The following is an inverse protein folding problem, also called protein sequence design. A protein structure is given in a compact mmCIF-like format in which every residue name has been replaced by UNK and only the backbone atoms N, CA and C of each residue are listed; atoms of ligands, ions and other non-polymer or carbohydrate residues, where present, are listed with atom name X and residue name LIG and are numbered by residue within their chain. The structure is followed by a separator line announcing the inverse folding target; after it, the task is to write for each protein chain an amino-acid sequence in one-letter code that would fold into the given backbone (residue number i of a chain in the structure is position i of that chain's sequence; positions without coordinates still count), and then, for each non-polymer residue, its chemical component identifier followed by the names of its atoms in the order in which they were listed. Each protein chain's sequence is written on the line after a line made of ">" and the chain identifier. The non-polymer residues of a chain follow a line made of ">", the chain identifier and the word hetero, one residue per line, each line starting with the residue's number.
data_IF_025406697705
#
_entry.id   IF_025406697705
#
_cell.length_a   1.000
_cell.length_b   1.000
_cell.length_c   1.000
_cell.angle_alpha   90.00
_cell.angle_beta   90.00
_cell.angle_gamma   90.00
#
_symmetry.space_group_name_H-M   'P 1'
#
loop_
_entity.id
_entity.type
_entity.pdbx_description
1 polymer ?
#
# COMPACT_ATOMS: atom_id res chain seq x y z
N UNK A 1 -21.78 32.04 74.54
CA UNK A 1 -20.93 33.39 74.67
C UNK A 1 -19.71 32.39 74.43
N UNK A 2 -19.42 32.45 73.79
CA UNK A 2 -18.28 33.99 72.50
C UNK A 2 -16.65 33.76 73.11
N UNK A 3 -16.10 33.49 71.95
CA UNK A 3 -14.72 33.49 71.23
C UNK A 3 -13.72 33.92 72.38
N UNK A 4 -12.27 33.28 71.72
CA UNK A 4 -11.79 33.66 70.78
C UNK A 4 -10.31 32.81 70.45
N UNK A 5 -9.97 32.14 69.65
CA UNK A 5 -9.63 32.98 68.01
C UNK A 5 -7.90 33.98 68.60
N UNK A 6 -6.64 33.75 68.95
CA UNK A 6 -5.44 34.44 68.26
C UNK A 6 -4.21 33.37 68.41
N UNK A 7 -3.57 32.65 67.86
CA UNK A 7 -2.60 33.43 66.90
C UNK A 7 -1.74 32.11 66.11
N UNK A 8 -2.19 32.35 65.26
CA UNK A 8 -0.86 32.45 64.06
C UNK A 8 -1.03 32.70 62.41
N UNK A 9 -0.87 33.99 62.59
CA UNK A 9 -1.29 34.88 60.49
C UNK A 9 -0.12 35.03 60.22
N UNK A 10 -0.10 34.53 58.82
CA UNK A 10 1.18 35.10 58.32
C UNK A 10 2.44 34.07 57.73
N UNK A 11 3.05 33.38 56.96
CA UNK A 11 3.80 34.31 56.37
C UNK A 11 2.88 33.42 54.58
N UNK A 12 3.18 34.38 53.56
CA UNK A 12 3.37 33.40 51.90
C UNK A 12 2.22 32.52 51.70
N UNK A 13 1.20 32.80 50.74
CA UNK A 13 1.37 33.66 49.49
C UNK A 13 2.55 33.92 48.68
N UNK A 14 2.16 32.50 47.68
CA UNK A 14 3.13 32.87 46.43
C UNK A 14 3.63 31.42 45.60
N UNK A 15 2.42 30.51 45.68
CA UNK A 15 3.02 29.05 44.47
C UNK A 15 1.70 30.08 43.34
N UNK A 16 2.27 30.51 42.42
CA UNK A 16 1.84 30.84 41.09
C UNK A 16 1.41 29.16 40.41
N UNK A 17 0.05 29.34 40.56
CA UNK A 17 -0.54 28.19 39.35
C UNK A 17 0.11 28.61 37.58
N UNK A 18 1.12 28.29 37.95
CA UNK A 18 2.08 28.35 36.35
C UNK A 18 1.16 26.97 35.68
N UNK A 19 1.04 26.75 34.91
CA UNK A 19 0.57 25.88 33.61
C UNK A 19 1.64 24.39 33.82
N UNK A 20 0.77 23.47 33.65
CA UNK A 20 1.38 21.90 33.03
C UNK A 20 2.28 20.89 34.21
N UNK A 21 1.17 20.61 34.98
CA UNK A 21 1.53 19.58 35.51
C UNK A 21 1.47 17.95 34.69
N UNK A 22 2.39 17.34 34.07
CA UNK A 22 2.70 16.51 33.23
C UNK A 22 2.01 14.89 33.96
N UNK A 23 1.11 14.03 32.98
CA UNK A 23 0.30 13.10 33.14
C UNK A 23 1.61 11.83 33.32
N UNK A 24 2.86 12.39 33.66
CA UNK A 24 4.01 10.87 34.15
C UNK A 24 3.62 10.94 35.69
N UNK A 25 3.24 11.29 36.30
CA UNK A 25 3.34 11.78 37.84
C UNK A 25 1.79 10.75 38.42
N UNK A 26 0.96 10.33 37.44
CA UNK A 26 -0.27 9.62 38.28
C UNK A 26 -0.10 8.37 38.11
N UNK A 27 0.75 7.73 37.25
CA UNK A 27 1.52 6.49 37.64
C UNK A 27 2.10 6.20 39.46
N UNK A 28 2.69 6.96 40.43
CA UNK A 28 3.28 7.10 41.84
C UNK A 28 2.40 7.01 42.35
N UNK A 29 0.82 8.03 42.19
CA UNK A 29 0.08 8.58 43.58
C UNK A 29 -1.16 7.77 43.70
N UNK A 30 -0.99 6.13 43.09
CA UNK A 30 -2.26 5.40 43.61
C UNK A 30 -2.07 4.44 44.61
N UNK A 31 -0.73 5.07 45.87
CA UNK A 31 -0.79 4.06 46.85
C UNK A 31 -1.39 4.84 48.55
N UNK A 32 -1.64 6.63 48.24
CA UNK A 32 -1.64 7.05 49.74
C UNK A 32 -3.57 7.55 49.87
N UNK A 33 -3.80 6.68 51.09
CA UNK A 33 -4.83 6.48 51.48
C UNK A 33 -5.64 7.56 52.37
N UNK A 34 -5.56 8.69 51.88
CA UNK A 34 -5.34 9.86 52.68
C UNK A 34 -6.04 11.10 51.87
N UNK A 35 -7.21 11.18 50.80
CA UNK A 35 -7.58 11.81 50.33
C UNK A 35 -8.78 11.45 50.55
N UNK A 36 -10.26 12.24 51.29
CA UNK A 36 -11.57 12.51 51.44
C UNK A 36 -12.10 12.64 49.96
N UNK A 37 -13.03 11.71 49.30
CA UNK A 37 -13.27 12.19 47.59
C UNK A 37 -14.12 12.87 48.33
N UNK A 38 -13.77 14.21 48.25
CA UNK A 38 -14.71 15.43 48.20
C UNK A 38 -15.36 15.71 47.35
N UNK A 39 -17.15 15.98 47.32
CA UNK A 39 -17.98 16.01 45.83
C UNK A 39 -17.32 17.04 44.70
N UNK A 40 -16.30 18.20 45.26
CA UNK A 40 -15.87 19.14 44.33
C UNK A 40 -14.83 18.32 43.56
N UNK A 41 -14.08 17.35 44.10
CA UNK A 41 -13.10 16.71 43.02
C UNK A 41 -13.92 15.58 42.43
N UNK A 42 -14.97 14.81 42.59
CA UNK A 42 -16.08 14.11 41.96
C UNK A 42 -16.66 15.43 40.71
N UNK A 43 -17.00 16.53 41.02
CA UNK A 43 -17.84 16.60 40.32
C UNK A 43 -16.68 17.82 39.01
N UNK A 44 -15.40 18.12 39.25
CA UNK A 44 -14.09 18.90 38.62
C UNK A 44 -13.89 17.71 37.54
N UNK A 45 -13.77 15.95 37.56
CA UNK A 45 -13.41 15.16 37.09
C UNK A 45 -14.67 14.67 36.16
N UNK A 46 -15.58 14.97 36.65
CA UNK A 46 -16.96 14.57 34.99
C UNK A 46 -16.94 16.13 34.48
N UNK A 47 -16.65 17.38 35.00
CA UNK A 47 -16.19 17.60 34.15
C UNK A 47 -15.28 18.39 32.96
N UNK A 48 -14.27 17.15 32.98
CA UNK A 48 -12.87 16.69 32.63
C UNK A 48 -13.05 15.30 31.78
N UNK A 49 -14.05 15.07 31.49
CA UNK A 49 -14.62 13.82 30.75
C UNK A 49 -13.52 14.19 29.58
N UNK A 50 -12.83 13.31 29.13
CA UNK A 50 -11.76 13.52 27.39
C UNK A 50 -12.91 13.84 26.56
N UNK A 51 -12.68 14.70 26.05
CA UNK A 51 -13.44 15.80 24.94
C UNK A 51 -13.84 14.20 24.11
N UNK A 52 -14.99 13.66 23.54
CA UNK A 52 -15.49 12.68 22.95
C UNK A 52 -14.87 12.81 21.48
N UNK A 53 -13.50 11.72 21.11
CA UNK A 53 -13.23 12.46 20.06
C UNK A 53 -13.60 11.61 18.91
N UNK A 54 -14.93 12.44 18.47
CA UNK A 54 -15.05 11.80 17.37
C UNK A 54 -14.86 10.82 16.52
N UNK A 55 -15.32 9.54 16.66
CA UNK A 55 -14.80 8.76 15.66
C UNK A 55 -15.27 8.45 14.41
N UNK A 56 -14.49 8.77 13.55
CA UNK A 56 -15.07 8.95 12.27
C UNK A 56 -15.29 7.67 11.55
N UNK A 57 -15.41 6.65 12.08
CA UNK A 57 -16.33 5.50 11.53
C UNK A 57 -16.46 4.72 12.87
N UNK A 58 -17.51 3.80 12.76
CA UNK A 58 -17.18 2.58 14.43
C UNK A 58 -16.54 1.36 14.09
N UNK A 59 -16.75 0.80 14.66
CA UNK A 59 -15.77 -0.51 15.08
C UNK A 59 -16.92 -2.05 14.22
N UNK A 60 -18.10 -1.56 14.55
CA UNK A 60 -19.09 -2.35 13.41
C UNK A 60 -19.26 -1.87 12.15
N UNK A 61 -18.78 -1.01 11.36
CA UNK A 61 -18.81 -0.49 10.12
C UNK A 61 -17.70 -1.48 9.38
N UNK A 62 -16.53 -1.76 10.21
CA UNK A 62 -15.26 -1.78 9.86
C UNK A 62 -15.22 -3.33 9.84
N UNK A 63 -16.10 -3.68 10.47
CA UNK A 63 -16.35 -5.08 10.40
C UNK A 63 -17.49 -5.57 9.60
N UNK A 64 -18.51 -4.61 8.96
CA UNK A 64 -19.13 -5.21 8.09
C UNK A 64 -18.43 -5.51 6.47
N UNK A 65 -17.34 -4.26 6.17
CA UNK A 65 -16.34 -4.07 4.64
C UNK A 65 -15.74 -5.29 5.04
N UNK A 66 -14.82 -5.09 6.46
CA UNK A 66 -13.65 -6.44 6.16
C UNK A 66 -14.22 -7.62 6.02
N UNK A 67 -15.82 -8.31 6.57
CA UNK A 67 -16.52 -9.38 6.15
C UNK A 67 -16.49 -9.50 4.24
N UNK A 68 -17.07 -8.81 3.99
CA UNK A 68 -16.97 -8.50 2.81
C UNK A 68 -15.95 -8.41 1.62
N UNK A 69 -14.71 -8.77 2.34
CA UNK A 69 -13.51 -8.89 1.52
C UNK A 69 -12.70 -7.76 0.91
N UNK A 70 -13.25 -6.69 1.41
CA UNK A 70 -12.65 -5.32 1.32
C UNK A 70 -10.92 -5.39 1.84
N UNK A 71 -10.55 -4.65 1.24
CA UNK A 71 -9.23 -3.98 1.53
C UNK A 71 -9.00 -2.98 2.19
N UNK A 72 -8.13 -2.94 2.93
CA UNK A 72 -7.93 -1.54 4.07
C UNK A 72 -7.80 0.17 3.68
N UNK A 73 -7.47 -0.59 2.27
CA UNK A 73 -7.26 1.05 0.84
C UNK A 73 -9.08 1.12 0.66
N UNK A 74 -9.72 0.06 0.10
CA UNK A 74 -11.22 0.44 -0.65
C UNK A 74 -12.02 1.08 0.68
N UNK A 75 -11.40 0.14 2.32
CA UNK A 75 -12.70 0.59 3.68
C UNK A 75 -12.13 1.90 3.70
N UNK A 76 -11.18 2.63 3.14
CA UNK A 76 -10.70 3.73 3.61
C UNK A 76 -11.70 4.66 2.92
N UNK A 77 -11.08 4.50 1.73
CA UNK A 77 -12.11 5.21 0.58
C UNK A 77 -13.52 5.80 1.13
N UNK A 78 -14.32 4.04 1.20
CA UNK A 78 -15.70 4.18 1.45
C UNK A 78 -16.08 5.11 3.01
N UNK A 79 -15.04 4.91 3.63
CA UNK A 79 -15.10 5.61 5.11
C UNK A 79 -14.73 7.23 5.37
N UNK A 80 -13.95 7.71 4.52
CA UNK A 80 -13.90 8.95 4.02
C UNK A 80 -12.47 9.20 4.93
N UNK A 81 -11.68 7.98 5.65
CA UNK A 81 -10.62 7.79 6.38
C UNK A 81 -9.15 7.41 5.42
N UNK A 82 -8.07 7.82 6.20
CA UNK A 82 -6.82 7.23 6.15
C UNK A 82 -6.69 5.89 5.55
N UNK A 83 -6.26 5.09 5.05
CA UNK A 83 -5.97 3.54 5.03
C UNK A 83 -5.11 3.41 6.43
N UNK A 84 -4.07 4.24 7.09
CA UNK A 84 -3.48 3.91 8.49
C UNK A 84 -4.11 3.74 9.16
N UNK A 85 -5.27 4.71 9.71
CA UNK A 85 -6.55 4.42 10.84
C UNK A 85 -7.36 3.69 10.51
N UNK A 86 -7.70 2.68 9.41
CA UNK A 86 -8.16 1.33 9.30
C UNK A 86 -7.42 0.01 9.72
N UNK A 87 -6.43 0.69 9.13
CA UNK A 87 -5.12 -0.87 9.82
C UNK A 87 -5.38 -0.72 10.76
N UNK A 88 -4.43 0.45 11.68
CA UNK A 88 -4.48 0.37 13.34
C UNK A 88 -6.05 -0.04 14.00
N UNK A 89 -7.22 0.35 13.59
CA UNK A 89 -8.59 -0.39 13.91
C UNK A 89 -8.53 -1.75 13.99
N UNK A 90 -8.04 -2.15 12.57
CA UNK A 90 -8.30 -3.50 11.83
C UNK A 90 -7.11 -4.36 13.01
N UNK A 91 -6.00 -4.08 13.24
CA UNK A 91 -5.01 -4.47 13.79
C UNK A 91 -5.45 -5.02 15.66
N UNK A 92 -6.33 -3.26 16.05
CA UNK A 92 -6.06 -3.41 17.70
C UNK A 92 -8.09 -4.55 17.93
N UNK A 93 -8.87 -4.85 16.58
CA UNK A 93 -9.67 -6.24 16.60
C UNK A 93 -8.78 -7.40 16.36
N UNK A 94 -7.73 -8.05 15.73
CA UNK A 94 -7.15 -8.55 16.01
C UNK A 94 -7.78 -9.58 14.62
N UNK A 95 -7.92 -8.64 13.52
CA UNK A 95 -8.42 -9.02 12.19
C UNK A 95 -7.24 -9.22 11.46
N UNK A 96 -6.80 -10.23 10.87
CA UNK A 96 -6.26 -10.52 9.59
C UNK A 96 -6.78 -9.42 8.27
N UNK A 97 -5.48 -9.09 7.33
CA UNK A 97 -5.67 -8.36 6.35
C UNK A 97 -5.93 -8.56 5.18
N UNK A 98 -6.74 -8.10 4.53
CA UNK A 98 -7.85 -8.98 3.22
C UNK A 98 -7.07 -8.70 2.08
N UNK A 99 -6.06 -8.18 2.08
CA UNK A 99 -5.04 -7.98 0.68
C UNK A 99 -4.74 -9.39 0.63
N UNK A 100 -4.72 -9.30 -0.18
CA UNK A 100 -3.73 -10.45 -1.14
C UNK A 100 -2.98 -10.19 -2.41
N UNK A 101 -1.25 -10.66 -1.96
CA UNK A 101 -0.47 -10.11 -3.24
C UNK A 101 -0.84 -10.78 -4.64
N UNK A 102 -1.04 -10.13 -5.50
CA UNK A 102 -1.48 -10.96 -7.01
C UNK A 102 0.23 -12.03 -7.43
N UNK A 103 0.10 -12.88 -7.27
CA UNK A 103 1.51 -13.86 -7.65
C UNK A 103 1.31 -14.37 -8.74
N UNK A 104 2.45 -14.59 -9.21
CA UNK A 104 2.60 -15.45 -10.39
C UNK A 104 3.73 -16.41 -10.63
N UNK A 105 3.48 -18.08 -11.04
CA UNK A 105 4.96 -18.97 -10.69
C UNK A 105 6.28 -18.09 -11.94
N UNK A 106 7.18 -18.51 -12.13
CA UNK A 106 8.36 -19.02 -13.38
C UNK A 106 7.29 -19.32 -14.10
N UNK A 107 6.45 -20.56 -14.15
CA UNK A 107 6.52 -21.28 -15.30
C UNK A 107 5.50 -20.03 -16.23
N UNK A 108 4.20 -19.72 -15.45
CA UNK A 108 3.60 -18.69 -16.21
C UNK A 108 4.28 -17.60 -17.08
N UNK A 109 5.38 -16.95 -16.04
CA UNK A 109 6.46 -15.94 -16.88
C UNK A 109 6.92 -16.42 -17.95
N UNK A 110 7.51 -17.29 -18.37
CA UNK A 110 8.08 -18.23 -18.92
C UNK A 110 7.27 -18.70 -20.25
N UNK A 111 6.13 -19.04 -20.13
CA UNK A 111 5.30 -19.58 -20.97
C UNK A 111 4.63 -18.28 -22.29
N UNK A 112 4.54 -17.27 -21.35
CA UNK A 112 3.73 -15.78 -22.21
C UNK A 112 5.49 -14.99 -22.41
N UNK A 113 6.90 -15.14 -21.97
CA UNK A 113 7.96 -14.61 -22.27
C UNK A 113 8.23 -15.50 -24.05
N UNK A 114 7.92 -16.86 -24.02
CA UNK A 114 8.44 -17.45 -25.23
C UNK A 114 7.24 -17.55 -26.15
N UNK A 115 6.25 -16.98 -25.94
CA UNK A 115 5.54 -16.59 -27.37
C UNK A 115 5.75 -15.35 -27.31
N UNK A 116 6.82 -14.36 -27.12
CA UNK A 116 7.17 -13.53 -27.74
C UNK A 116 6.85 -12.22 -26.99
N UNK A 117 5.82 -12.31 -26.34
CA UNK A 117 5.37 -11.11 -25.17
C UNK A 117 6.26 -10.17 -24.83
N UNK A 118 6.20 -8.87 -24.58
CA UNK A 118 6.93 -7.95 -23.81
C UNK A 118 6.43 -8.08 -22.34
N UNK A 119 7.32 -7.19 -21.53
CA UNK A 119 7.23 -7.30 -20.26
C UNK A 119 5.81 -6.27 -19.67
N UNK A 120 5.43 -5.25 -20.45
CA UNK A 120 4.34 -4.81 -20.40
C UNK A 120 2.85 -5.92 -20.74
N UNK A 121 3.37 -6.02 -21.80
CA UNK A 121 2.04 -7.45 -21.94
C UNK A 121 2.19 -8.21 -21.56
N UNK A 122 2.95 -9.06 -20.21
CA UNK A 122 2.93 -9.65 -19.87
C UNK A 122 1.91 -9.61 -18.47
N UNK A 123 2.45 -8.40 -17.72
CA UNK A 123 2.59 -7.72 -16.41
C UNK A 123 0.69 -7.47 -17.13
N UNK A 124 0.37 -6.99 -18.16
CA UNK A 124 -1.25 -6.76 -18.31
C UNK A 124 -1.97 -8.48 -18.36
N UNK A 125 -1.31 -9.10 -18.74
CA UNK A 125 -2.12 -10.40 -18.51
C UNK A 125 -2.43 -11.12 -17.44
N UNK A 126 -1.05 -10.73 -16.52
CA UNK A 126 -0.93 -11.80 -15.20
C UNK A 126 -1.18 -10.74 -13.83
N UNK A 127 -2.29 -9.29 -14.41
CA UNK A 127 -2.62 -8.27 -13.15
C UNK A 127 -1.44 -8.12 -12.13
N UNK A 128 -0.37 -8.14 -12.77
CA UNK A 128 0.75 -7.32 -11.86
C UNK A 128 1.46 -6.55 -12.83
N UNK A 129 2.31 -5.65 -11.35
CA UNK A 129 3.28 -4.38 -12.40
C UNK A 129 4.20 -5.27 -13.28
N UNK A 130 4.27 -4.00 -14.19
CA UNK A 130 5.50 -4.52 -15.08
C UNK A 130 7.00 -4.19 -14.45
N UNK A 131 6.69 -3.52 -13.51
CA UNK A 131 8.49 -3.54 -12.30
C UNK A 131 8.14 -5.15 -11.98
N UNK A 132 7.38 -5.88 -11.45
CA UNK A 132 7.21 -7.29 -11.03
C UNK A 132 7.81 -8.33 -12.06
N UNK A 133 7.30 -8.44 -13.33
CA UNK A 133 7.73 -9.10 -14.03
C UNK A 133 9.27 -8.67 -14.09
N UNK A 134 9.18 -7.57 -14.72
CA UNK A 134 10.86 -7.07 -15.18
C UNK A 134 12.40 -7.52 -14.37
N UNK A 135 11.57 -7.43 -12.79
CA UNK A 135 12.59 -8.23 -11.71
C UNK A 135 12.44 -9.74 -11.91
N UNK A 136 11.24 -9.92 -12.23
CA UNK A 136 11.43 -11.56 -12.09
C UNK A 136 12.47 -12.55 -13.56
N UNK A 137 11.83 -11.21 -14.68
CA UNK A 137 12.36 -12.12 -15.73
C UNK A 137 14.13 -11.80 -15.98
N UNK A 138 14.70 -10.75 -15.16
CA UNK A 138 16.07 -10.68 -15.12
C UNK A 138 16.56 -11.06 -14.15
N UNK A 139 15.91 -11.94 -12.67
CA UNK A 139 16.45 -12.93 -11.95
C UNK A 139 16.33 -14.41 -12.28
N UNK A 140 15.48 -14.45 -13.65
CA UNK A 140 15.41 -16.13 -14.62
C UNK A 140 16.79 -15.45 -15.63
N UNK A 141 17.25 -14.46 -16.24
CA UNK A 141 18.43 -14.63 -16.86
C UNK A 141 17.66 -14.17 -18.07
N UNK A 142 16.88 -13.94 -18.58
CA UNK A 142 16.12 -13.65 -20.06
C UNK A 142 16.30 -12.27 -20.42
N UNK A 143 16.66 -12.13 -21.55
CA UNK A 143 16.65 -11.08 -22.24
C UNK A 143 15.44 -10.04 -22.42
N UNK A 144 15.23 -9.18 -22.05
CA UNK A 144 13.94 -8.51 -22.81
C UNK A 144 13.15 -8.73 -24.22
N UNK A 145 12.09 -8.81 -23.99
CA UNK A 145 11.71 -8.58 -25.29
C UNK A 145 10.91 -7.05 -26.09
N UNK A 146 11.23 -6.20 -25.29
CA UNK A 146 11.32 -4.74 -25.85
C UNK A 146 11.90 -4.36 -27.08
N UNK A 147 11.03 -3.95 -28.32
CA UNK A 147 11.16 -4.25 -29.33
C UNK A 147 10.71 -2.77 -29.60
N UNK A 148 11.69 -1.67 -29.68
CA UNK A 148 11.04 0.03 -30.71
C UNK A 148 10.70 -0.09 -32.14
N UNK A 149 9.24 0.06 -32.36
CA UNK A 149 8.55 0.12 -33.16
C UNK A 149 9.30 0.13 -34.72
N UNK A 150 9.93 1.66 -34.26
CA UNK A 150 10.48 2.74 -35.16
C UNK A 150 12.18 1.51 -35.63
N UNK A 151 12.46 1.21 -34.62
CA UNK A 151 13.95 0.60 -35.16
C UNK A 151 13.29 -0.76 -36.01
N UNK A 152 12.29 -1.56 -35.43
CA UNK A 152 11.85 -2.76 -36.37
C UNK A 152 11.36 -2.59 -37.75
N UNK A 153 10.47 -1.65 -37.53
CA UNK A 153 9.87 -1.19 -38.82
C UNK A 153 11.33 -0.65 -39.96
N UNK A 154 12.21 -0.04 -39.62
CA UNK A 154 13.14 0.61 -40.37
C UNK A 154 14.10 -0.55 -41.53
N UNK A 155 14.57 -1.66 -40.12
CA UNK A 155 15.15 -2.85 -40.49
C UNK A 155 13.88 -3.84 -41.29
N UNK A 156 12.58 -3.45 -41.46
CA UNK A 156 11.72 -4.61 -41.66
C UNK A 156 11.52 -4.03 -43.52
N UNK A 157 11.82 -2.56 -43.47
CA UNK A 157 11.64 -1.79 -44.71
C UNK A 157 12.67 -1.65 -45.80
N UNK A 158 14.16 -2.75 -44.99
CA UNK A 158 14.88 -2.72 -45.73
C UNK A 158 15.19 -4.10 -46.46
N UNK A 159 14.55 -4.59 -46.09
CA UNK A 159 14.51 -5.70 -46.26
C UNK A 159 14.52 -7.28 -45.88
N UNK A 160 15.10 -6.90 -44.55
CA UNK A 160 15.46 -8.14 -43.65
C UNK A 160 14.32 -9.29 -43.23
N UNK A 161 15.17 -10.32 -42.93
CA UNK A 161 14.40 -11.63 -42.91
C UNK A 161 14.43 -11.27 -40.92
N UNK A 162 13.14 -12.14 -40.77
CA UNK A 162 12.84 -12.17 -39.48
C UNK A 162 14.16 -12.53 -38.46
N UNK A 163 14.86 -13.31 -38.94
CA UNK A 163 16.02 -14.28 -38.45
C UNK A 163 17.23 -13.07 -38.03
N UNK A 164 17.07 -12.12 -39.67
CA UNK A 164 18.14 -11.22 -39.20
C UNK A 164 18.00 -9.79 -38.47
N UNK A 165 16.65 -9.51 -38.93
CA UNK A 165 16.67 -8.69 -37.62
C UNK A 165 16.66 -9.05 -36.07
N UNK A 166 16.32 -10.24 -35.79
CA UNK A 166 16.72 -10.61 -34.15
C UNK A 166 18.02 -10.96 -33.96
N UNK A 167 19.21 -11.15 -34.98
CA UNK A 167 20.57 -11.34 -34.87
C UNK A 167 21.01 -9.44 -35.36
N UNK A 168 20.64 -8.48 -35.32
CA UNK A 168 20.71 -7.33 -35.58
C UNK A 168 20.49 -6.70 -34.26
N UNK A 169 19.00 -6.93 -33.69
CA UNK A 169 18.27 -6.24 -32.40
C UNK A 169 19.00 -7.12 -31.28
N UNK A 170 19.79 -8.34 -31.27
CA UNK A 170 20.20 -9.07 -29.83
C UNK A 170 19.02 -9.96 -28.92
N UNK A 171 17.89 -10.09 -30.07
CA UNK A 171 16.19 -9.88 -29.48
C UNK A 171 16.14 -11.55 -29.88
N UNK A 172 15.14 -11.95 -29.01
CA UNK A 172 15.09 -13.12 -29.14
C UNK A 172 13.72 -13.42 -30.46
N UNK A 173 13.85 -14.30 -30.94
CA UNK A 173 13.67 -14.46 -32.60
C UNK A 173 12.12 -15.01 -32.26
N UNK A 174 11.12 -15.14 -31.25
CA UNK A 174 9.94 -15.21 -30.49
C UNK A 174 9.30 -13.66 -30.74
N UNK A 175 10.03 -12.78 -29.92
CA UNK A 175 9.82 -11.22 -30.02
C UNK A 175 9.66 -10.52 -31.42
N UNK A 176 10.56 -11.79 -32.27
CA UNK A 176 10.22 -10.12 -33.21
C UNK A 176 9.09 -10.61 -33.96
N UNK A 177 8.35 -12.44 -34.35
CA UNK A 177 7.63 -12.85 -34.51
C UNK A 177 6.18 -12.28 -34.27
N UNK A 178 6.57 -12.28 -33.08
CA UNK A 178 5.24 -11.51 -31.91
C UNK A 178 5.16 -10.40 -32.64
N UNK A 179 6.09 -9.41 -32.77
CA UNK A 179 6.18 -7.76 -33.32
C UNK A 179 5.51 -7.82 -34.08
N UNK A 180 6.04 -8.59 -35.47
CA UNK A 180 5.32 -9.61 -37.13
C UNK A 180 3.55 -9.27 -36.89
N UNK A 181 3.19 -10.00 -36.30
CA UNK A 181 1.99 -10.69 -35.69
C UNK A 181 1.18 -9.47 -35.46
N UNK A 182 1.79 -8.56 -34.33
CA UNK A 182 0.67 -7.66 -33.61
C UNK A 182 0.83 -6.40 -34.83
N UNK A 183 1.68 -6.51 -36.01
CA UNK A 183 1.61 -5.20 -36.79
C UNK A 183 0.84 -5.51 -38.12
N UNK A 184 0.04 -7.10 -37.97
CA UNK A 184 -0.43 -7.69 -39.07
C UNK A 184 0.46 -7.62 -40.49
N UNK A 185 1.46 -7.75 -40.39
CA UNK A 185 2.81 -7.70 -41.48
C UNK A 185 2.58 -9.07 -42.08
N UNK A 186 1.96 -9.36 -42.78
CA UNK A 186 1.82 -10.86 -43.44
C UNK A 186 3.26 -10.52 -44.11
N UNK A 187 4.16 -11.88 -44.01
CA UNK A 187 5.52 -12.19 -44.57
C UNK A 187 4.99 -12.57 -46.27
N UNK A 188 5.07 -11.18 -47.29
CA UNK A 188 5.22 -11.66 -48.58
C UNK A 188 6.22 -12.13 -49.31
N UNK A 189 6.96 -12.28 -48.37
CA UNK A 189 8.58 -13.09 -49.41
C UNK A 189 8.18 -14.94 -49.04
N UNK A 190 7.43 -15.21 -49.00
CA UNK A 190 7.45 -17.02 -49.11
C UNK A 190 7.27 -17.89 -49.99
N UNK A 191 7.04 -17.09 -51.45
CA UNK A 191 6.69 -18.03 -52.43
C UNK A 191 7.67 -17.21 -53.89
N UNK A 192 8.72 -17.58 -53.68
CA UNK A 192 9.29 -18.06 -55.30
C UNK A 192 10.40 -18.43 -55.23
N UNK A 193 10.10 -19.61 -55.30
CA UNK A 193 11.18 -20.97 -56.09
C UNK A 193 10.41 -21.93 -55.90
N UNK A 194 9.82 -22.58 -56.97
CA UNK A 194 9.00 -23.72 -57.30
C UNK A 194 8.63 -23.93 -58.86
N UNK A 195 9.46 -23.11 -59.34
CA UNK A 195 9.17 -23.45 -61.46
C UNK A 195 10.30 -23.85 -61.83
N UNK A 196 11.16 -24.96 -61.65
CA UNK A 196 11.88 -25.01 -63.01
C UNK A 196 12.00 -26.40 -62.87
#
# INVERSE_FOLDING_TARGET
>A
MTLCRRCIHQVCSGIALSDSYPLHLYRRYKASSLMVRDEAWEKAFIQQKPKDVMRKFSDEELLEFHRKGLTDREISEKLGVTQAAVNYRREKLGLENNYKPITFSDQQLLTLYNQGLNDREISETLGVTQAAVNYRRGRLGLASNYIPERIFLTLYEKGLSSEEIAHELDAPLPAILHRMKKLEIVSEHGVAEAEV
#
